data_IF_864586578558
#
_entry.id   IF_864586578558
#
_cell.length_a   1.000
_cell.length_b   1.000
_cell.length_c   1.000
_cell.angle_alpha   90.00
_cell.angle_beta   90.00
_cell.angle_gamma   90.00
#
_symmetry.space_group_name_H-M   'P 1'
#
loop_
_entity.id
_entity.type
_entity.pdbx_description
1 polymer ?
#
# COMPACT_ATOMS: atom_id res chain seq x y z
N UNK A 1 -31.27 -7.07 -65.95
CA UNK A 1 -32.43 -5.97 -65.82
C UNK A 1 -31.36 -4.60 -66.09
N UNK A 2 -30.93 -3.89 -67.23
CA UNK A 2 -30.36 -2.82 -67.06
C UNK A 2 -31.31 -1.53 -67.29
N UNK A 3 -31.62 -0.53 -66.68
CA UNK A 3 -32.59 0.12 -66.86
C UNK A 3 -31.91 1.64 -67.11
N UNK A 4 -32.24 2.16 -68.13
CA UNK A 4 -31.79 3.36 -68.91
C UNK A 4 -32.71 4.45 -68.29
N UNK A 5 -32.35 4.93 -67.60
CA UNK A 5 -33.43 6.37 -67.41
C UNK A 5 -32.81 7.79 -67.28
N UNK A 6 -32.83 8.13 -68.88
CA UNK A 6 -32.89 9.60 -68.99
C UNK A 6 -32.22 10.40 -68.41
N UNK A 7 -31.02 10.79 -69.24
CA UNK A 7 -30.28 12.64 -68.69
C UNK A 7 -31.94 13.96 -68.63
N UNK A 8 -31.15 14.77 -67.59
CA UNK A 8 -32.18 15.72 -66.73
C UNK A 8 -32.47 16.40 -68.83
N UNK A 9 -33.52 17.01 -68.73
CA UNK A 9 -34.21 17.71 -69.88
C UNK A 9 -33.56 19.52 -69.83
N UNK A 10 -32.80 19.90 -70.40
CA UNK A 10 -32.80 21.40 -70.19
C UNK A 10 -33.87 21.79 -70.58
N UNK A 11 -33.83 23.49 -69.16
CA UNK A 11 -35.22 23.84 -69.46
C UNK A 11 -35.59 24.86 -70.72
N UNK A 12 -37.06 24.36 -71.14
CA UNK A 12 -37.08 25.39 -72.22
C UNK A 12 -37.38 26.84 -71.99
N UNK A 13 -36.30 27.82 -72.74
CA UNK A 13 -36.07 29.20 -72.84
C UNK A 13 -37.39 29.77 -74.03
N UNK A 14 -38.81 29.76 -73.62
CA UNK A 14 -39.55 30.55 -73.92
C UNK A 14 -38.91 32.45 -75.12
N UNK A 15 -38.89 32.94 -76.08
CA UNK A 15 -38.43 33.61 -77.20
C UNK A 15 -39.35 34.92 -76.86
N UNK A 16 -39.93 35.43 -75.62
CA UNK A 16 -40.53 36.88 -75.53
C UNK A 16 -39.28 37.78 -74.52
N UNK A 17 -38.71 38.31 -74.81
CA UNK A 17 -37.64 39.32 -74.25
C UNK A 17 -37.00 40.77 -75.39
N UNK A 18 -37.98 41.90 -74.73
CA UNK A 18 -37.60 42.84 -75.57
C UNK A 18 -36.19 43.25 -76.39
N UNK A 19 -34.68 43.00 -75.59
CA UNK A 19 -33.73 43.24 -76.19
C UNK A 19 -33.18 42.59 -77.22
N UNK A 20 -34.05 41.85 -77.89
CA UNK A 20 -33.04 40.58 -78.53
C UNK A 20 -32.93 41.20 -80.34
N UNK A 21 -33.66 42.52 -80.82
CA UNK A 21 -33.40 43.28 -81.45
C UNK A 21 -32.41 44.83 -81.63
N UNK A 22 -31.20 44.63 -80.76
CA UNK A 22 -30.45 45.89 -81.01
C UNK A 22 -28.97 45.12 -80.73
N UNK A 23 -28.27 45.27 -81.61
CA UNK A 23 -26.86 44.84 -81.84
C UNK A 23 -26.90 43.58 -82.42
N UNK A 24 -27.36 42.90 -83.60
CA UNK A 24 -27.13 42.91 -85.22
C UNK A 24 -26.53 43.59 -86.11
N UNK A 25 -25.27 43.91 -85.18
CA UNK A 25 -24.39 44.30 -86.48
C UNK A 25 -22.70 44.95 -85.99
N UNK A 26 -21.77 44.25 -86.42
CA UNK A 26 -20.46 44.89 -85.91
C UNK A 26 -19.41 44.02 -85.17
N UNK A 27 -18.99 42.72 -84.53
CA UNK A 27 -18.50 42.23 -83.95
C UNK A 27 -18.24 40.42 -84.65
N UNK A 28 -17.20 39.89 -84.99
CA UNK A 28 -16.86 37.90 -85.63
C UNK A 28 -17.71 37.43 -84.76
N UNK A 29 -17.84 36.22 -84.91
CA UNK A 29 -18.61 34.85 -84.14
C UNK A 29 -17.65 34.38 -82.89
N UNK A 30 -16.32 34.83 -83.29
CA UNK A 30 -15.27 34.23 -82.12
C UNK A 30 -14.95 34.96 -80.95
N UNK A 31 -15.71 36.21 -81.12
CA UNK A 31 -15.43 36.89 -79.47
C UNK A 31 -16.89 36.02 -78.40
N UNK A 32 -17.78 35.92 -78.78
CA UNK A 32 -18.91 35.75 -77.78
C UNK A 32 -18.70 34.39 -77.23
N UNK A 33 -18.08 33.18 -77.86
CA UNK A 33 -17.46 31.90 -77.13
C UNK A 33 -16.87 32.08 -76.69
N UNK A 34 -15.53 33.32 -76.57
CA UNK A 34 -14.63 33.18 -75.80
C UNK A 34 -15.11 34.10 -74.45
N UNK A 35 -15.91 34.93 -73.83
CA UNK A 35 -16.31 35.39 -73.07
C UNK A 35 -17.28 34.23 -72.33
N UNK A 36 -18.06 33.47 -72.84
CA UNK A 36 -19.22 32.54 -72.19
C UNK A 36 -18.33 31.22 -72.18
N UNK A 37 -16.88 31.17 -72.81
CA UNK A 37 -16.19 30.18 -72.27
C UNK A 37 -15.59 30.71 -71.04
N UNK A 38 -14.84 31.93 -70.80
CA UNK A 38 -14.35 32.49 -70.19
C UNK A 38 -14.96 32.52 -68.48
N UNK A 39 -16.00 32.84 -68.43
CA UNK A 39 -17.13 32.87 -67.47
C UNK A 39 -17.80 31.31 -66.93
N UNK A 40 -17.70 30.51 -68.19
CA UNK A 40 -17.36 28.66 -67.37
C UNK A 40 -16.46 28.40 -66.07
N UNK A 41 -14.95 28.83 -67.32
CA UNK A 41 -14.16 28.30 -66.52
C UNK A 41 -13.66 29.22 -65.44
N UNK A 42 -14.35 30.56 -65.38
CA UNK A 42 -13.79 31.55 -63.84
C UNK A 42 -14.69 30.97 -62.78
N UNK A 43 -16.20 30.46 -63.47
CA UNK A 43 -17.16 29.55 -62.13
C UNK A 43 -16.55 28.26 -61.80
N UNK A 44 -16.30 27.21 -63.15
CA UNK A 44 -15.79 26.05 -62.46
C UNK A 44 -14.35 25.94 -61.93
N UNK A 45 -13.35 27.28 -62.11
CA UNK A 45 -12.19 27.37 -60.76
C UNK A 45 -12.52 27.98 -59.49
N UNK A 46 -13.57 28.69 -59.74
CA UNK A 46 -14.11 28.87 -58.17
C UNK A 46 -14.87 28.13 -57.15
N UNK A 47 -15.83 27.20 -58.19
CA UNK A 47 -16.37 26.32 -57.32
C UNK A 47 -14.90 24.90 -57.36
N UNK A 48 -13.99 24.75 -57.97
CA UNK A 48 -13.02 23.92 -57.84
C UNK A 48 -12.00 23.92 -56.63
N UNK A 49 -12.21 25.29 -56.22
CA UNK A 49 -11.43 26.22 -55.11
C UNK A 49 -11.94 26.36 -54.41
N UNK A 50 -13.07 26.39 -54.04
CA UNK A 50 -13.93 25.83 -52.87
C UNK A 50 -13.84 24.81 -52.29
N UNK A 51 -14.14 23.43 -53.69
CA UNK A 51 -14.25 22.17 -53.16
C UNK A 51 -12.63 21.97 -52.33
N UNK A 52 -11.39 22.34 -52.81
CA UNK A 52 -10.33 22.12 -52.84
C UNK A 52 -10.42 23.24 -51.06
N UNK A 53 -10.57 24.25 -50.79
CA UNK A 53 -10.67 25.26 -49.57
C UNK A 53 -11.34 24.34 -48.28
N UNK A 54 -12.93 23.50 -48.66
CA UNK A 54 -13.78 22.49 -48.25
C UNK A 54 -12.39 21.19 -47.93
N UNK A 55 -12.20 20.61 -48.53
CA UNK A 55 -11.14 19.64 -48.54
C UNK A 55 -10.22 19.71 -47.47
N UNK A 56 -9.32 21.05 -47.39
CA UNK A 56 -8.44 21.14 -46.37
C UNK A 56 -9.01 21.78 -45.09
N UNK A 57 -10.49 22.57 -44.74
CA UNK A 57 -11.01 22.68 -44.10
C UNK A 57 -11.32 21.22 -43.61
N UNK A 58 -11.61 20.21 -43.82
CA UNK A 58 -12.24 18.89 -43.58
C UNK A 58 -10.81 18.24 -42.62
N UNK A 59 -9.83 18.63 -43.68
CA UNK A 59 -8.11 17.73 -43.30
C UNK A 59 -7.93 18.51 -41.62
N UNK A 60 -8.07 20.11 -42.01
CA UNK A 60 -8.04 20.38 -40.53
C UNK A 60 -8.66 19.95 -39.70
N UNK A 61 -10.06 20.14 -39.64
CA UNK A 61 -10.43 19.64 -38.39
C UNK A 61 -10.60 18.28 -37.75
N UNK A 62 -10.55 17.79 -38.94
CA UNK A 62 -9.95 16.06 -38.60
C UNK A 62 -8.75 16.10 -37.27
N UNK A 63 -7.80 16.86 -38.31
CA UNK A 63 -6.69 16.79 -37.18
C UNK A 63 -6.77 17.26 -36.06
N UNK A 64 -7.82 18.45 -35.78
CA UNK A 64 -7.75 18.99 -34.56
C UNK A 64 -8.67 18.44 -33.82
N UNK A 65 -9.49 17.37 -34.09
CA UNK A 65 -10.11 16.32 -33.45
C UNK A 65 -9.23 14.96 -32.91
N UNK A 66 -8.25 14.41 -33.64
CA UNK A 66 -7.52 13.62 -33.49
C UNK A 66 -6.62 13.96 -32.54
N UNK A 67 -6.01 15.14 -32.36
CA UNK A 67 -5.49 16.14 -31.40
C UNK A 67 -6.13 16.04 -29.54
N UNK A 68 -7.39 16.46 -29.94
CA UNK A 68 -7.84 16.62 -28.81
C UNK A 68 -8.32 15.09 -28.07
N UNK A 69 -8.44 14.35 -28.82
CA UNK A 69 -8.69 13.12 -28.35
C UNK A 69 -7.19 12.40 -27.74
N UNK A 70 -6.18 12.64 -28.63
CA UNK A 70 -4.86 12.13 -27.96
C UNK A 70 -4.56 12.81 -26.60
N UNK A 71 -4.52 14.09 -26.74
CA UNK A 71 -4.99 14.60 -25.16
C UNK A 71 -5.53 14.23 -24.20
N UNK A 72 -7.20 14.07 -24.37
CA UNK A 72 -7.34 13.20 -23.58
C UNK A 72 -7.41 11.55 -23.42
N UNK A 73 -6.38 11.30 -24.18
CA UNK A 73 -5.83 9.90 -23.66
C UNK A 73 -4.71 10.59 -22.98
N UNK A 74 -3.82 10.95 -23.40
CA UNK A 74 -2.76 11.51 -22.10
C UNK A 74 -3.23 12.25 -20.65
N UNK A 75 -4.00 12.42 -20.77
CA UNK A 75 -4.67 13.16 -19.54
C UNK A 75 -4.97 11.90 -18.70
N UNK A 76 -5.91 10.66 -19.14
CA UNK A 76 -6.23 9.80 -18.63
C UNK A 76 -5.22 8.64 -18.37
N UNK A 77 -3.70 9.19 -19.14
CA UNK A 77 -2.75 7.45 -18.69
C UNK A 77 -2.21 8.74 -17.55
N UNK A 78 -1.74 9.92 -17.34
CA UNK A 78 -1.74 10.74 -16.27
C UNK A 78 -2.16 10.37 -15.21
N UNK A 79 -3.48 10.74 -15.16
CA UNK A 79 -4.03 10.17 -14.05
C UNK A 79 -4.28 8.92 -13.42
N UNK A 80 -4.40 7.89 -14.11
CA UNK A 80 -3.81 6.40 -14.05
C UNK A 80 -2.64 6.39 -13.04
N UNK A 81 -1.48 6.72 -13.72
CA UNK A 81 -0.21 6.19 -13.20
C UNK A 81 -0.10 7.19 -12.11
N UNK A 82 -0.72 8.00 -11.53
CA UNK A 82 -0.34 9.28 -10.08
C UNK A 82 -1.20 8.18 -9.34
N UNK A 83 -2.47 7.50 -9.72
CA UNK A 83 -3.48 6.82 -9.15
C UNK A 83 -2.62 5.68 -8.52
N UNK A 84 -1.92 4.90 -9.33
CA UNK A 84 -0.69 3.65 -9.14
C UNK A 84 0.16 3.97 -8.05
N UNK A 85 0.89 5.53 -8.48
CA UNK A 85 1.95 5.29 -7.81
C UNK A 85 1.77 5.55 -6.07
N UNK A 86 -0.06 6.45 -5.94
CA UNK A 86 -0.69 6.58 -4.47
C UNK A 86 -0.54 5.42 -4.01
N UNK A 87 -1.33 4.33 -4.53
CA UNK A 87 -1.65 2.99 -4.37
C UNK A 87 -0.17 2.45 -3.95
N UNK A 88 0.88 2.25 -4.64
CA UNK A 88 1.91 1.78 -4.17
C UNK A 88 2.79 2.51 -2.95
N UNK A 89 2.87 3.99 -2.63
CA UNK A 89 3.23 4.51 -1.86
C UNK A 89 2.13 3.86 -0.66
N UNK A 90 0.92 4.14 -0.54
CA UNK A 90 0.21 3.83 0.54
C UNK A 90 0.17 1.58 1.05
N UNK A 91 0.79 1.14 -0.05
CA UNK A 91 1.13 -0.16 0.14
C UNK A 91 2.50 -0.43 0.96
N UNK A 92 3.25 0.48 0.41
CA UNK A 92 4.53 0.48 1.07
C UNK A 92 4.37 1.16 2.50
N UNK A 93 3.90 2.44 2.91
CA UNK A 93 3.31 2.63 4.31
C UNK A 93 3.27 1.62 5.19
N UNK A 94 1.78 1.05 4.80
CA UNK A 94 1.51 0.04 5.20
C UNK A 94 2.57 -1.61 5.33
N UNK A 95 3.08 -1.41 4.47
CA UNK A 95 4.08 -2.71 5.15
C UNK A 95 4.99 -2.18 6.03
N UNK A 96 5.72 -1.35 6.32
CA UNK A 96 6.33 -0.94 6.92
C UNK A 96 6.08 -0.61 8.49
N UNK A 97 4.54 -0.33 8.75
CA UNK A 97 4.04 -0.14 9.86
C UNK A 97 4.05 -1.92 10.28
N UNK A 98 3.32 -2.49 9.48
CA UNK A 98 3.48 -3.92 9.63
C UNK A 98 4.72 -4.32 9.93
N UNK A 99 5.59 -3.74 9.54
CA UNK A 99 7.26 -4.64 9.80
C UNK A 99 7.61 -4.21 11.53
N UNK A 100 7.35 -2.35 11.68
CA UNK A 100 7.31 -1.99 12.56
C UNK A 100 6.64 -2.60 13.88
N UNK A 101 5.11 -2.93 13.81
CA UNK A 101 4.39 -4.09 14.71
C UNK A 101 5.32 -5.46 14.68
N UNK A 102 5.49 -5.82 13.72
CA UNK A 102 6.48 -7.56 13.77
C UNK A 102 7.52 -7.18 14.67
N UNK A 103 8.63 -6.15 14.53
CA UNK A 103 9.33 -5.89 15.35
C UNK A 103 9.12 -6.34 16.42
N UNK A 104 8.48 -5.11 16.81
CA UNK A 104 7.67 -4.93 18.67
C UNK A 104 7.32 -6.22 19.13
N UNK A 105 6.46 -7.18 18.31
CA UNK A 105 6.02 -8.07 18.58
C UNK A 105 7.47 -8.92 19.52
N UNK A 106 8.19 -9.13 18.48
CA UNK A 106 9.35 -9.97 18.24
C UNK A 106 10.54 -9.77 19.68
N UNK A 107 10.53 -8.21 20.05
CA UNK A 107 10.80 -8.31 21.29
C UNK A 107 10.40 -8.53 22.76
N UNK A 108 8.67 -8.02 22.41
CA UNK A 108 7.79 -8.57 23.79
C UNK A 108 8.00 -10.10 23.39
N UNK A 109 8.11 -11.19 22.65
CA UNK A 109 7.98 -12.14 22.94
C UNK A 109 9.11 -12.89 23.73
N UNK A 110 10.11 -12.04 22.99
CA UNK A 110 11.68 -12.49 23.82
C UNK A 110 11.80 -12.12 24.90
N UNK A 111 11.22 -11.16 25.31
CA UNK A 111 11.04 -10.27 26.60
C UNK A 111 10.24 -11.22 27.61
N UNK A 112 9.57 -12.33 26.87
CA UNK A 112 8.17 -12.64 27.98
C UNK A 112 8.88 -14.13 28.03
N UNK A 113 9.98 -14.57 26.84
CA UNK A 113 10.47 -15.86 27.12
C UNK A 113 12.12 -15.72 27.90
N UNK A 114 12.24 -14.67 28.20
CA UNK A 114 13.14 -14.27 29.51
C UNK A 114 12.81 -14.59 30.54
N UNK A 115 11.77 -13.96 30.70
CA UNK A 115 10.76 -13.68 31.99
C UNK A 115 9.98 -15.09 32.18
N UNK A 116 10.01 -15.72 31.67
CA UNK A 116 9.65 -17.00 31.79
C UNK A 116 10.85 -18.09 32.28
N UNK A 117 11.49 -17.69 31.84
CA UNK A 117 13.04 -18.70 31.98
C UNK A 117 13.41 -18.09 33.50
N UNK A 118 13.55 -17.13 34.00
CA UNK A 118 13.84 -16.75 35.10
C UNK A 118 12.98 -16.70 35.85
N UNK A 119 11.95 -17.01 36.15
CA UNK A 119 10.41 -17.46 36.92
C UNK A 119 10.90 -18.76 36.87
N UNK A 120 11.32 -19.81 36.34
CA UNK A 120 11.74 -21.43 35.86
C UNK A 120 12.90 -21.63 37.01
N UNK A 121 13.80 -20.37 36.81
CA UNK A 121 15.19 -20.45 37.27
C UNK A 121 14.63 -20.15 38.96
N UNK A 122 13.83 -19.03 39.51
CA UNK A 122 13.51 -19.04 40.92
C UNK A 122 12.73 -19.95 41.49
N UNK A 123 12.02 -20.50 40.56
CA UNK A 123 11.21 -21.52 41.41
C UNK A 123 11.99 -22.86 41.65
N UNK A 124 12.94 -23.14 40.60
CA UNK A 124 14.14 -24.64 41.16
C UNK A 124 15.08 -24.03 42.46
N UNK A 125 15.42 -22.73 42.13
CA UNK A 125 16.46 -21.99 42.91
C UNK A 125 15.23 -22.03 44.76
N UNK A 126 13.96 -21.79 44.83
CA UNK A 126 13.15 -21.51 45.70
C UNK A 126 13.13 -23.49 46.61
N UNK A 127 12.49 -24.20 45.27
CA UNK A 127 12.44 -25.27 45.87
C UNK A 127 13.68 -26.43 46.58
N UNK A 128 14.72 -26.07 46.02
CA UNK A 128 16.29 -26.56 46.10
C UNK A 128 16.20 -26.47 48.02
N UNK A 129 16.16 -24.56 47.94
CA UNK A 129 16.35 -24.06 49.03
C UNK A 129 15.43 -24.86 50.56
N UNK A 130 14.38 -24.67 49.50
CA UNK A 130 12.74 -25.26 50.66
C UNK A 130 13.15 -26.79 50.97
N UNK A 131 13.78 -27.37 49.91
CA UNK A 131 13.81 -29.05 50.63
C UNK A 131 15.51 -28.94 51.32
N UNK A 132 16.37 -27.73 51.75
CA UNK A 132 17.55 -27.94 52.50
C UNK A 132 16.97 -27.27 54.16
N UNK A 133 16.11 -26.20 54.07
CA UNK A 133 15.21 -26.01 55.03
C UNK A 133 14.37 -27.40 56.16
N UNK A 134 13.45 -27.73 54.90
CA UNK A 134 12.52 -29.05 55.89
C UNK A 134 13.61 -30.18 56.37
N UNK A 135 14.83 -30.27 55.72
CA UNK A 135 16.04 -31.21 55.64
C UNK A 135 16.74 -30.84 57.34
N UNK A 136 16.89 -29.65 57.00
CA UNK A 136 17.51 -29.33 58.67
C UNK A 136 16.65 -29.01 59.43
N UNK A 137 15.14 -29.05 59.40
CA UNK A 137 13.77 -29.36 60.27
C UNK A 137 14.01 -30.81 60.71
N UNK A 138 14.12 -31.74 59.84
CA UNK A 138 14.12 -32.91 60.23
C UNK A 138 15.34 -33.68 61.21
N UNK A 139 16.07 -33.17 60.60
CA UNK A 139 17.89 -33.13 61.71
C UNK A 139 17.85 -32.18 62.71
N UNK A 140 16.85 -31.68 62.89
CA UNK A 140 16.84 -30.73 63.85
C UNK A 140 16.13 -31.33 64.86
N UNK A 141 14.59 -31.99 64.64
CA UNK A 141 14.24 -32.49 65.23
C UNK A 141 14.52 -34.13 66.02
N UNK A 142 15.07 -34.56 65.17
CA UNK A 142 15.96 -36.22 65.23
C UNK A 142 16.95 -35.79 66.67
N UNK A 143 17.61 -34.93 66.32
CA UNK A 143 18.60 -33.84 67.41
C UNK A 143 18.22 -34.05 68.65
N UNK A 144 17.19 -33.41 68.92
CA UNK A 144 16.47 -32.85 69.93
C UNK A 144 15.63 -34.01 70.83
N UNK A 145 15.21 -34.81 69.88
CA UNK A 145 14.87 -36.22 70.70
C UNK A 145 16.60 -36.71 71.30
N UNK A 146 17.18 -36.96 70.24
CA UNK A 146 18.83 -37.60 70.64
C UNK A 146 19.18 -36.90 72.23
N UNK A 147 19.01 -35.62 72.12
CA UNK A 147 19.45 -34.80 73.44
C UNK A 147 18.58 -34.80 74.66
N UNK A 148 17.36 -35.71 74.26
CA UNK A 148 16.36 -35.67 75.40
C UNK A 148 16.47 -37.35 75.85
N UNK A 149 17.25 -38.13 74.92
CA UNK A 149 17.60 -39.46 75.75
C UNK A 149 19.17 -39.50 75.97
N UNK A 150 19.83 -38.59 75.80
CA UNK A 150 21.53 -38.66 76.27
C UNK A 150 21.25 -38.36 77.75
N UNK A 151 21.71 -38.97 78.66
CA UNK A 151 22.71 -39.41 79.70
C UNK A 151 24.21 -38.66 80.10
N UNK A 152 24.95 -38.83 78.90
CA UNK A 152 25.81 -38.40 79.18
C UNK A 152 26.13 -36.55 78.84
N UNK A 153 26.86 -36.07 80.13
CA UNK A 153 26.71 -34.24 80.12
C UNK A 153 28.04 -33.71 79.23
N UNK A 154 28.66 -34.15 78.69
CA UNK A 154 29.97 -34.06 77.78
C UNK A 154 29.12 -34.03 75.84
N UNK A 155 28.12 -35.45 75.88
CA UNK A 155 27.58 -35.41 75.07
C UNK A 155 26.34 -34.56 74.64
N UNK A 156 25.44 -34.46 75.76
CA UNK A 156 24.82 -34.06 75.82
C UNK A 156 25.05 -32.21 75.39
N UNK A 157 26.25 -31.84 75.80
CA UNK A 157 26.41 -30.00 75.73
C UNK A 157 26.83 -30.27 74.40
N UNK A 158 27.59 -31.10 74.03
CA UNK A 158 28.32 -31.21 72.47
C UNK A 158 27.03 -31.37 71.22
N UNK A 159 25.86 -31.97 71.27
CA UNK A 159 24.14 -32.15 71.18
C UNK A 159 23.87 -30.43 71.18
N UNK A 160 23.63 -29.66 71.99
CA UNK A 160 23.21 -28.79 72.55
C UNK A 160 23.73 -27.82 71.66
N UNK A 161 24.91 -27.35 71.66
CA UNK A 161 26.16 -26.80 70.13
C UNK A 161 25.72 -26.96 68.69
N UNK A 162 26.01 -28.18 68.51
CA UNK A 162 25.00 -28.89 67.19
C UNK A 162 23.59 -28.62 67.05
N UNK A 163 22.74 -28.45 67.65
CA UNK A 163 21.10 -27.66 67.63
C UNK A 163 21.46 -26.57 67.21
N UNK A 164 22.41 -25.76 67.84
CA UNK A 164 22.39 -24.23 67.66
C UNK A 164 22.63 -23.65 66.47
N UNK A 165 23.90 -24.32 66.16
CA UNK A 165 24.52 -24.51 64.56
C UNK A 165 23.59 -24.82 63.47
N UNK A 166 22.77 -25.87 63.93
CA UNK A 166 21.56 -26.17 62.99
C UNK A 166 20.26 -24.88 62.96
N UNK A 167 20.11 -24.65 63.83
CA UNK A 167 19.38 -23.25 63.74
C UNK A 167 19.64 -22.20 63.43
N UNK A 168 20.76 -21.99 63.52
CA UNK A 168 21.57 -20.63 62.63
C UNK A 168 21.70 -20.95 61.40
N UNK A 169 21.94 -22.20 60.87
CA UNK A 169 22.30 -22.32 59.23
C UNK A 169 20.68 -22.43 58.67
N UNK A 170 19.62 -22.93 59.56
CA UNK A 170 18.66 -22.88 58.76
C UNK A 170 17.91 -21.55 59.52
N UNK A 171 17.87 -20.61 59.98
CA UNK A 171 17.32 -19.30 60.15
C UNK A 171 18.15 -18.52 58.89
N UNK A 172 19.32 -18.60 58.76
CA UNK A 172 20.07 -17.72 57.48
C UNK A 172 19.70 -18.23 56.27
N UNK A 173 19.50 -19.36 55.73
CA UNK A 173 18.49 -19.81 55.04
C UNK A 173 17.27 -19.16 54.74
N UNK A 174 16.36 -19.76 55.37
CA UNK A 174 15.10 -18.58 55.54
C UNK A 174 15.23 -17.19 55.06
N UNK A 175 16.21 -16.20 56.02
CA UNK A 175 16.23 -14.78 55.60
C UNK A 175 16.70 -14.90 53.77
N UNK A 176 18.19 -15.84 53.88
CA UNK A 176 18.64 -16.00 52.92
C UNK A 176 17.07 -16.15 51.73
N UNK A 177 16.27 -17.25 51.64
CA UNK A 177 15.02 -17.44 50.40
C UNK A 177 13.99 -15.88 50.82
N UNK A 178 13.99 -15.34 51.93
CA UNK A 178 13.07 -14.14 51.89
C UNK A 178 13.87 -13.17 51.48
N UNK A 179 15.05 -12.89 51.26
CA UNK A 179 15.95 -12.00 50.49
C UNK A 179 15.98 -11.61 49.01
N UNK A 180 15.80 -13.09 48.61
CA UNK A 180 15.32 -13.47 46.99
C UNK A 180 14.43 -13.61 46.84
N UNK A 181 13.24 -13.72 47.60
CA UNK A 181 11.66 -13.47 47.12
C UNK A 181 11.76 -12.23 46.77
N UNK A 182 11.89 -11.36 47.69
CA UNK A 182 12.03 -9.24 47.17
C UNK A 182 12.70 -9.09 46.28
N UNK A 183 14.05 -9.97 45.94
CA UNK A 183 14.53 -9.45 44.68
C UNK A 183 13.86 -9.67 43.45
N UNK A 184 13.49 -11.12 43.65
CA UNK A 184 12.76 -11.64 42.27
C UNK A 184 11.61 -10.90 42.08
N UNK A 185 10.60 -10.11 43.18
CA UNK A 185 9.75 -9.57 43.11
C UNK A 185 9.63 -7.97 42.43
N UNK A 186 10.64 -7.89 42.85
CA UNK A 186 11.44 -6.28 42.19
C UNK A 186 11.87 -6.45 40.48
N UNK A 187 11.79 -7.61 39.98
CA UNK A 187 12.79 -7.92 38.89
C UNK A 187 11.31 -8.03 37.98
N UNK A 188 10.44 -8.44 38.63
CA UNK A 188 9.38 -9.44 37.93
C UNK A 188 8.13 -8.10 37.68
N UNK A 189 8.01 -7.10 38.99
CA UNK A 189 6.86 -6.42 39.00
C UNK A 189 7.61 -5.14 38.04
N UNK A 190 8.70 -4.65 37.67
CA UNK A 190 9.53 -3.56 36.73
C UNK A 190 9.37 -4.42 34.87
#
# INVERSE_FOLDING_TARGET
RISNHLAPKAPNCEPDSPWAHALSSTYPPTFYHRITVSRYVDKWTFWHGDLEAASWISLLLEKSVEKEIEEEKLRWIQEEEERLVNMRESFQHFKEQLQQQQTMLDKREAFLKEKMCLEKSKTKSQMEMSARISHLEQVLKEKSIDLEKTENVDEKEALRHEIQNLRRTRDCLVDQRCNLDEKFQKVISN
#
